data_IF_527213483529
#
_entry.id   IF_527213483529
#
_cell.length_a   1.000
_cell.length_b   1.000
_cell.length_c   1.000
_cell.angle_alpha   90.00
_cell.angle_beta   90.00
_cell.angle_gamma   90.00
#
_symmetry.space_group_name_H-M   'P 1'
#
loop_
_entity.id
_entity.type
_entity.pdbx_description
1 polymer ?
#
# COMPACT_ATOMS: atom_id res chain seq x y z
N UNK A 1 3.61 11.60 5.38
CA UNK A 1 3.22 10.60 5.71
C UNK A 1 2.95 10.59 7.14
N UNK A 2 3.16 11.38 7.70
CA UNK A 2 2.79 11.70 9.15
C UNK A 2 1.68 12.19 9.60
N UNK A 3 1.18 13.25 8.53
CA UNK A 3 -0.53 12.86 8.81
C UNK A 3 -1.09 11.84 9.19
N UNK A 4 -1.16 10.94 7.94
CA UNK A 4 -2.32 10.00 8.27
C UNK A 4 -1.43 8.45 9.82
N UNK A 5 -0.26 8.91 10.08
CA UNK A 5 -0.35 8.28 11.06
C UNK A 5 -1.14 9.08 12.47
N UNK A 6 -1.41 10.13 12.47
CA UNK A 6 -1.72 10.94 13.49
C UNK A 6 -3.10 10.60 13.47
N UNK A 7 -3.87 10.15 12.99
CA UNK A 7 -5.12 9.64 12.38
C UNK A 7 -5.76 8.60 12.99
N UNK A 8 -4.89 7.87 11.87
CA UNK A 8 -5.29 6.15 11.67
C UNK A 8 -4.12 5.17 12.60
N UNK A 9 -3.25 5.52 13.43
CA UNK A 9 -2.22 4.99 14.27
C UNK A 9 -1.69 3.99 13.76
N UNK A 10 -1.33 2.76 14.34
CA UNK A 10 -0.66 1.72 13.61
C UNK A 10 -1.80 0.39 13.70
N UNK A 11 -2.42 -0.23 12.43
CA UNK A 11 -3.17 -1.11 12.39
C UNK A 11 -3.15 -2.11 14.18
N UNK A 12 -4.18 -2.01 14.74
CA UNK A 12 -4.54 -3.36 15.49
C UNK A 12 -4.67 -4.54 14.42
N UNK A 13 -4.94 -5.60 15.69
CA UNK A 13 -5.20 -6.92 15.39
C UNK A 13 -6.98 -6.78 14.91
N UNK A 14 -7.61 -6.05 15.40
CA UNK A 14 -9.21 -5.78 15.36
C UNK A 14 -9.24 -5.28 13.93
N UNK A 15 -8.14 -4.86 13.34
CA UNK A 15 -8.37 -4.08 11.95
C UNK A 15 -7.81 -4.74 10.94
N UNK A 16 -7.75 -6.52 11.45
CA UNK A 16 -7.05 -6.77 10.55
C UNK A 16 -8.84 -7.67 9.68
N UNK A 17 -8.96 -7.88 8.14
CA UNK A 17 -10.11 -7.95 7.47
C UNK A 17 -9.47 -9.49 7.54
N UNK A 18 -8.44 -9.97 7.40
CA UNK A 18 -7.91 -11.30 7.10
C UNK A 18 -6.06 -11.46 7.15
N UNK A 19 -5.02 -12.13 6.59
CA UNK A 19 -4.21 -12.25 7.21
C UNK A 19 -3.59 -11.56 6.06
N UNK A 20 -4.27 -10.48 4.89
CA UNK A 20 -3.35 -10.18 4.06
C UNK A 20 -3.88 -8.93 3.55
N UNK A 21 -5.18 -8.49 4.57
CA UNK A 21 -5.66 -7.35 4.07
C UNK A 21 -5.80 -6.54 5.82
N UNK A 22 -5.34 -5.76 5.95
CA UNK A 22 -6.21 -4.21 7.38
C UNK A 22 -6.43 -3.38 6.34
N UNK A 23 -7.74 -2.51 7.38
CA UNK A 23 -9.13 -1.87 7.14
C UNK A 23 -9.00 -1.02 8.40
N UNK A 24 -8.39 0.07 8.54
CA UNK A 24 -9.16 1.46 9.15
C UNK A 24 -10.16 2.00 8.73
N UNK A 25 -11.22 2.25 9.22
CA UNK A 25 -12.27 3.24 9.06
C UNK A 25 -12.55 4.24 10.00
N UNK A 26 -12.84 5.59 9.75
CA UNK A 26 -13.40 6.92 10.60
C UNK A 26 -14.75 7.03 10.37
N UNK A 27 -15.54 7.71 10.77
CA UNK A 27 -16.69 8.14 10.46
C UNK A 27 -16.44 9.26 9.26
N UNK A 28 -17.11 9.55 8.32
CA UNK A 28 -17.53 11.02 7.33
C UNK A 28 -15.67 10.75 7.15
N UNK A 29 -14.65 10.01 7.46
CA UNK A 29 -13.68 10.00 6.76
C UNK A 29 -13.48 8.74 5.58
N UNK A 30 -12.26 9.15 4.83
CA UNK A 30 -11.27 7.87 4.00
C UNK A 30 -10.80 6.91 4.95
N UNK A 31 -10.92 5.73 4.18
CA UNK A 31 -10.58 4.32 4.65
C UNK A 31 -9.47 4.13 4.07
N UNK A 32 -8.88 3.40 4.95
CA UNK A 32 -7.33 3.05 5.37
C UNK A 32 -7.12 1.76 4.94
N UNK A 33 -6.01 1.05 3.60
CA UNK A 33 -5.96 0.09 3.42
C UNK A 33 -4.13 -0.37 4.13
N UNK A 34 -4.03 -1.40 4.64
CA UNK A 34 -2.77 -1.95 4.75
C UNK A 34 -3.07 -3.28 4.47
N UNK A 35 -1.51 -3.16 3.25
CA UNK A 35 -1.50 -4.82 2.36
C UNK A 35 -0.70 -5.40 3.48
N UNK A 36 -0.80 -6.48 3.55
CA UNK A 36 -0.35 -7.50 4.15
C UNK A 36 0.27 -9.04 3.93
N UNK A 37 1.91 -8.19 3.03
CA UNK A 37 2.61 -8.91 2.28
C UNK A 37 3.58 -9.89 2.45
N UNK A 38 3.89 -10.04 3.86
CA UNK A 38 4.95 -11.08 4.11
C UNK A 38 4.90 -11.27 5.75
N UNK A 39 5.01 -12.27 6.96
CA UNK A 39 5.07 -12.80 7.77
C UNK A 39 5.41 -11.79 9.02
N UNK A 40 6.98 -11.29 8.32
CA UNK A 40 7.62 -10.66 9.01
C UNK A 40 8.62 -8.91 8.66
N UNK A 41 8.68 -7.92 9.29
CA UNK A 41 9.36 -6.74 8.84
C UNK A 41 10.47 -6.99 7.88
N UNK A 42 11.43 -8.14 8.09
CA UNK A 42 12.71 -8.10 7.53
C UNK A 42 12.38 -9.25 6.28
N UNK A 43 11.60 -9.63 6.40
CA UNK A 43 10.96 -10.59 5.16
C UNK A 43 10.96 -9.95 3.76
N UNK A 44 10.97 -10.39 2.20
CA UNK A 44 10.28 -10.04 1.31
C UNK A 44 9.18 -10.48 1.03
N UNK A 45 8.36 -9.62 0.68
CA UNK A 45 6.87 -10.65 -0.03
C UNK A 45 7.29 -11.38 -1.26
N UNK A 46 6.74 -12.42 -0.96
CA UNK A 46 6.24 -13.44 -2.46
C UNK A 46 5.27 -12.38 -3.41
N UNK A 47 5.39 -12.80 -4.82
CA UNK A 47 4.59 -12.35 -5.48
C UNK A 47 2.96 -12.78 -5.23
N UNK A 48 3.24 -14.23 -4.99
CA UNK A 48 1.97 -14.83 -4.58
C UNK A 48 1.10 -14.05 -3.25
N UNK A 49 1.95 -13.62 -2.03
CA UNK A 49 1.56 -13.40 -1.33
C UNK A 49 0.84 -11.71 -1.39
N UNK A 50 1.75 -10.85 -2.46
CA UNK A 50 0.97 -9.63 -2.68
C UNK A 50 0.06 -9.77 -3.56
N UNK A 51 -0.33 -10.61 -4.28
CA UNK A 51 -1.57 -10.68 -5.23
C UNK A 51 -2.84 -10.88 -4.76
N UNK A 52 -2.67 -12.03 -3.77
CA UNK A 52 -3.77 -12.89 -2.71
C UNK A 52 -4.22 -11.33 -1.52
N UNK A 53 -3.24 -9.99 -1.73
CA UNK A 53 -3.92 -9.24 -0.61
C UNK A 53 -4.52 -8.19 -1.44
N UNK A 54 -4.08 -8.20 -3.15
CA UNK A 54 -5.04 -7.50 -4.24
C UNK A 54 -6.13 -7.92 -4.13
N UNK A 55 -6.42 -9.59 -4.47
CA UNK A 55 -7.64 -9.76 -4.52
C UNK A 55 -8.67 -10.07 -3.07
N UNK A 56 -7.89 -9.87 -2.51
CA UNK A 56 -9.04 -8.73 -0.96
C UNK A 56 -9.23 -7.79 -1.32
N UNK A 57 -8.35 -6.92 -1.41
CA UNK A 57 -8.14 -5.54 -1.35
C UNK A 57 -9.64 -5.07 -2.26
N UNK A 58 -9.54 -5.90 -3.30
CA UNK A 58 -10.91 -5.37 -4.88
C UNK A 58 -12.06 -6.17 -4.26
N UNK A 59 -12.09 -7.35 -3.31
CA UNK A 59 -12.95 -7.73 -3.44
C UNK A 59 -13.92 -6.80 -1.90
N UNK A 60 -13.08 -6.18 -0.93
CA UNK A 60 -13.53 -5.62 -0.33
C UNK A 60 -14.01 -4.06 -0.69
N UNK A 61 -13.07 -3.83 -1.83
CA UNK A 61 -13.83 -2.71 -2.65
C UNK A 61 -14.96 -2.60 -3.27
N UNK A 62 -15.06 -3.81 -4.18
CA UNK A 62 -16.29 -4.13 -4.79
C UNK A 62 -17.78 -3.97 -3.71
N UNK A 63 -17.34 -4.90 -2.60
CA UNK A 63 -18.49 -4.88 -1.43
C UNK A 63 -18.85 -3.39 -0.88
N UNK A 64 -17.88 -2.43 -0.91
CA UNK A 64 -18.34 -1.10 -0.64
C UNK A 64 -18.22 -0.26 -1.23
N UNK A 65 -17.82 -0.25 -2.31
CA UNK A 65 -18.54 0.31 -3.69
C UNK A 65 -17.52 1.88 -3.10
N UNK A 66 -16.22 2.31 -3.33
CA UNK A 66 -15.71 3.17 -3.16
C UNK A 66 -15.72 3.67 -4.32
N UNK A 67 -15.50 4.91 -4.63
CA UNK A 67 -15.12 5.95 -5.88
C UNK A 67 -13.99 6.26 -5.71
N UNK A 68 -12.57 6.21 -5.10
CA UNK A 68 -11.64 6.55 -5.53
C UNK A 68 -10.64 6.25 -4.57
N UNK A 69 -9.31 5.61 -4.79
CA UNK A 69 -8.23 4.95 -3.97
C UNK A 69 -6.97 6.02 -4.16
N UNK A 70 -5.97 6.38 -3.25
CA UNK A 70 -5.28 6.91 -3.73
C UNK A 70 -3.99 5.92 -3.38
N UNK A 71 -3.10 5.89 -3.96
CA UNK A 71 -2.01 5.04 -3.14
C UNK A 71 -0.28 5.58 -3.63
N UNK A 72 0.52 5.75 -2.65
CA UNK A 72 1.91 5.29 -3.56
C UNK A 72 2.00 4.14 -4.05
N UNK A 73 3.36 3.56 -4.96
CA UNK A 73 3.95 2.41 -5.81
C UNK A 73 4.12 1.76 -4.38
N UNK A 74 3.50 1.04 -4.03
CA UNK A 74 3.49 0.14 -2.63
C UNK A 74 3.83 -0.72 -2.67
N UNK A 75 5.19 -0.82 -2.43
CA UNK A 75 6.27 -2.23 -2.77
C UNK A 75 7.09 -2.28 -3.50
N UNK A 76 6.95 -1.18 -4.53
CA UNK A 76 7.78 -0.98 -5.11
C UNK A 76 9.20 -1.28 -4.98
N UNK A 77 9.83 -0.16 -3.86
CA UNK A 77 11.43 -0.16 -3.56
C UNK A 77 11.55 -0.90 -2.81
N UNK A 78 11.35 -0.92 -1.44
CA UNK A 78 11.66 -1.43 -0.63
C UNK A 78 11.45 -3.23 -0.72
N UNK A 79 10.40 -3.66 -1.18
CA UNK A 79 9.80 -4.79 -0.27
C UNK A 79 10.08 -5.38 -2.07
N UNK A 80 10.86 -4.25 -2.93
CA UNK A 80 11.30 -5.06 -4.86
C UNK A 80 10.35 -6.07 -5.55
N UNK A 81 9.47 -4.85 -5.38
CA UNK A 81 8.05 -5.61 -5.75
C UNK A 81 8.05 -4.67 -8.14
N UNK A 82 8.06 -5.50 -8.84
CA UNK A 82 8.54 -4.93 -9.92
C UNK A 82 7.41 -4.05 -10.25
N UNK A 83 8.18 -2.40 -10.84
CA UNK A 83 6.53 -1.54 -11.21
C UNK A 83 5.84 -2.12 -11.92
N UNK A 84 6.11 -2.94 -13.08
CA UNK A 84 5.48 -3.41 -13.84
C UNK A 84 3.82 -4.04 -13.32
N UNK A 85 4.49 -4.89 -12.40
CA UNK A 85 3.27 -5.97 -11.10
C UNK A 85 2.71 -5.10 -10.63
N UNK A 86 3.47 -4.33 -9.96
CA UNK A 86 2.37 -3.25 -9.63
C UNK A 86 1.44 -2.56 -10.45
N UNK A 87 1.56 -1.95 -11.74
CA UNK A 87 0.78 -1.40 -12.68
C UNK A 87 -0.14 -2.26 -13.13
N UNK A 88 0.12 -3.40 -13.40
CA UNK A 88 -0.93 -4.60 -13.64
C UNK A 88 -2.12 -4.94 -12.37
N UNK A 89 -1.55 -5.00 -11.38
CA UNK A 89 -2.37 -5.05 -9.93
C UNK A 89 -3.28 -3.64 -9.84
N UNK A 90 -2.95 -2.19 -10.05
CA UNK A 90 -3.90 -0.94 -10.28
C UNK A 90 -4.44 -1.00 -11.28
N UNK A 91 -3.89 -1.74 -12.68
CA UNK A 91 -5.36 -1.42 -13.98
C UNK A 91 -6.37 -2.80 -13.56
N UNK A 92 -5.87 -3.79 -12.80
CA UNK A 92 -6.68 -5.16 -12.77
C UNK A 92 -7.62 -4.29 -11.38
N UNK A 93 -7.52 -3.83 -10.27
CA UNK A 93 -8.67 -3.29 -9.64
C UNK A 93 -9.36 -1.97 -10.25
N UNK A 94 -8.88 -1.22 -10.97
CA UNK A 94 -9.61 -0.06 -11.47
C UNK A 94 -10.80 -1.13 -12.47
N UNK A 95 -10.32 -1.88 -13.17
CA UNK A 95 -11.15 -2.51 -14.21
C UNK A 95 -12.46 -3.18 -13.78
N UNK A 96 -11.93 -4.17 -12.49
CA UNK A 96 -12.74 -4.91 -11.72
C UNK A 96 -13.56 -3.76 -10.62
N UNK A 97 -13.35 -2.91 -10.56
CA UNK A 97 -14.16 -2.13 -9.26
C UNK A 97 -14.85 -0.74 -9.85
N UNK A 98 -14.31 -0.52 -11.19
CA UNK A 98 -14.58 0.99 -11.50
C UNK A 98 -14.45 2.22 -10.55
N UNK A 99 -13.32 1.95 -9.63
CA UNK A 99 -12.56 2.64 -8.33
C UNK A 99 -11.77 3.67 -9.84
N UNK A 100 -11.51 5.15 -9.40
CA UNK A 100 -10.79 5.55 -9.70
C UNK A 100 -9.60 5.41 -9.13
N UNK A 101 -8.50 5.28 -9.57
CA UNK A 101 -7.17 5.56 -8.76
C UNK A 101 -6.05 6.80 -9.26
N UNK A 102 -5.71 7.14 -7.68
CA UNK A 102 -4.49 8.17 -7.92
C UNK A 102 -3.48 7.48 -7.59
N UNK A 103 -2.00 7.57 -8.49
CA UNK A 103 -1.17 6.98 -7.89
C UNK A 103 -0.52 8.46 -7.76
N UNK A 104 0.31 8.57 -6.32
CA UNK A 104 0.97 9.79 -5.77
C UNK A 104 2.77 9.37 -5.87
N UNK A 105 3.54 10.04 -6.56
CA UNK A 105 4.65 9.89 -6.36
C UNK A 105 5.58 11.20 -5.79
N UNK A 106 6.47 11.00 -5.08
CA UNK A 106 7.56 12.44 -5.27
C UNK A 106 8.79 11.98 -5.28
N UNK A 107 9.82 12.96 -5.67
CA UNK A 107 11.01 13.21 -5.71
C UNK A 107 11.49 13.04 -4.44
N UNK A 108 12.22 12.04 -4.06
CA UNK A 108 12.68 11.83 -2.85
C UNK A 108 14.23 12.00 -2.84
N UNK A 109 14.36 13.46 -2.78
CA UNK A 109 15.71 13.19 -2.68
C UNK A 109 16.83 13.21 -1.55
N UNK A 110 17.79 12.39 -1.71
CA UNK A 110 18.49 11.79 -0.65
C UNK A 110 18.75 13.03 0.32
N UNK A 111 18.23 14.00 1.57
CA UNK A 111 18.77 15.13 2.38
C UNK A 111 19.83 14.84 3.39
N UNK A 112 19.57 13.05 3.66
CA UNK A 112 20.70 12.30 4.51
C UNK A 112 22.23 12.02 4.33
N UNK A 113 23.21 12.56 4.40
CA UNK A 113 24.45 12.21 4.57
C UNK A 113 24.36 10.17 4.92
N UNK A 114 24.50 9.20 4.48
CA UNK A 114 24.88 8.35 5.01
C UNK A 114 25.35 8.15 6.00
N UNK A 115 25.39 7.27 7.29
CA UNK A 115 25.70 6.83 8.18
C UNK A 115 26.93 7.02 8.43
N UNK A 116 27.65 6.76 7.32
CA UNK A 116 29.44 6.82 6.88
C UNK A 116 30.04 8.16 6.38
N UNK A 117 28.82 8.91 6.19
CA UNK A 117 29.81 10.46 5.98
C UNK A 117 29.44 10.33 4.27
N UNK A 118 29.15 9.32 3.36
CA UNK A 118 28.94 9.56 2.48
C UNK A 118 28.03 10.00 1.52
N UNK A 119 27.62 10.92 0.47
CA UNK A 119 27.02 11.39 -0.19
C UNK A 119 26.51 10.35 -1.08
N UNK A 120 25.35 10.19 -1.49
CA UNK A 120 24.61 9.71 -2.81
C UNK A 120 24.89 10.25 -3.53
N UNK A 121 26.12 9.73 -4.78
CA UNK A 121 26.09 10.16 -5.53
C UNK A 121 25.38 9.93 -6.89
N UNK A 122 24.12 10.63 -7.36
CA UNK A 122 23.21 9.97 -8.49
C UNK A 122 24.15 9.56 -9.52
#
# INVERSE_FOLDING_TARGET
CCHIQKIFMRPKRSDCLSDSLTRQESVGQATVYGLVTKPTYSSKPKIVDYNRAFDQLIDDCVNKRYKKLICSPMGCMRDLIPPTHFAMQIVRLHRETGTAVSVVVHDERATRKLRNGLKHEE
#
